data_IF_944335167142
#
_entry.id   IF_944335167142
#
_cell.length_a   1.000
_cell.length_b   1.000
_cell.length_c   1.000
_cell.angle_alpha   90.00
_cell.angle_beta   90.00
_cell.angle_gamma   90.00
#
_symmetry.space_group_name_H-M   'P 1'
#
loop_
_entity.id
_entity.type
_entity.pdbx_description
1 polymer ?
#
# COMPACT_ATOMS: atom_id res chain seq x y z
N UNK A 1 -4.59 -3.95 -31.40
CA UNK A 1 -4.91 -4.19 -29.85
C UNK A 1 -5.80 -3.31 -29.79
N UNK A 2 -7.20 -3.80 -28.83
CA UNK A 2 -8.33 -3.04 -28.42
C UNK A 2 -8.08 -2.67 -26.91
N UNK A 3 -8.81 -1.66 -27.00
CA UNK A 3 -8.33 -0.69 -25.70
C UNK A 3 -9.20 -1.65 -24.49
N UNK A 4 -8.94 -2.10 -23.37
CA UNK A 4 -9.16 -2.62 -22.27
C UNK A 4 -10.39 -1.18 -21.71
N UNK A 5 -11.29 -1.77 -22.05
CA UNK A 5 -12.76 -0.66 -21.34
C UNK A 5 -12.56 -1.23 -19.67
N UNK A 6 -11.97 -0.50 -19.04
CA UNK A 6 -11.96 -0.34 -17.58
C UNK A 6 -13.06 0.71 -17.15
N UNK A 7 -13.94 -0.32 -16.51
CA UNK A 7 -15.36 0.21 -15.87
C UNK A 7 -15.33 1.44 -14.90
N UNK A 8 -15.66 2.56 -15.06
CA UNK A 8 -15.28 3.60 -14.01
C UNK A 8 -16.09 3.38 -12.95
N UNK A 9 -15.93 1.84 -12.43
CA UNK A 9 -16.19 1.90 -10.86
C UNK A 9 -15.10 0.65 -10.33
N UNK A 10 -13.81 0.29 -11.40
CA UNK A 10 -12.74 -0.22 -10.58
C UNK A 10 -11.99 1.13 -10.87
N UNK A 11 -11.82 1.77 -9.74
CA UNK A 11 -10.78 2.38 -9.26
C UNK A 11 -9.54 1.59 -8.98
N UNK A 12 -8.54 1.42 -9.46
CA UNK A 12 -7.32 0.50 -9.35
C UNK A 12 -7.13 1.05 -8.31
N UNK A 13 -6.98 0.08 -7.33
CA UNK A 13 -6.01 0.62 -6.10
C UNK A 13 -4.49 0.10 -6.34
N UNK A 14 -4.32 1.30 -6.91
CA UNK A 14 -3.01 1.15 -7.76
C UNK A 14 -2.52 2.84 -7.28
N UNK A 15 -1.33 2.30 -6.62
CA UNK A 15 -0.24 3.54 -6.24
C UNK A 15 0.88 3.48 -6.95
N UNK A 16 1.72 4.40 -7.31
CA UNK A 16 3.55 4.26 -7.83
C UNK A 16 3.33 5.98 -7.52
N UNK A 17 5.07 6.10 -7.93
CA UNK A 17 5.19 7.32 -7.81
C UNK A 17 4.70 8.51 -8.13
N UNK A 18 4.91 10.09 -7.72
CA UNK A 18 4.29 11.01 -7.75
C UNK A 18 2.70 10.80 -7.59
N UNK A 19 2.21 9.88 -7.18
CA UNK A 19 0.68 9.54 -6.73
C UNK A 19 0.83 10.00 -5.14
N UNK A 20 -0.65 10.79 -4.78
CA UNK A 20 -1.15 11.81 -3.91
C UNK A 20 -2.29 11.50 -3.60
N UNK A 21 -2.49 11.83 -2.04
CA UNK A 21 -3.91 11.42 -1.27
C UNK A 21 -3.80 10.66 -0.35
N UNK A 22 -5.33 10.16 -0.30
CA UNK A 22 -5.92 9.49 1.29
C UNK A 22 -5.32 7.76 1.09
N UNK A 23 -5.51 7.59 -0.42
CA UNK A 23 -4.61 6.20 -0.73
C UNK A 23 -3.56 5.82 -0.01
N UNK A 24 -2.46 7.25 -0.79
CA UNK A 24 -0.86 7.00 -0.15
C UNK A 24 -0.75 6.83 0.99
N UNK A 25 -1.14 8.16 1.94
CA UNK A 25 -1.31 7.76 3.21
C UNK A 25 -1.37 6.73 3.90
N UNK A 26 -2.55 6.24 3.36
CA UNK A 26 -3.32 4.52 3.99
C UNK A 26 -1.86 3.39 3.80
N UNK A 27 -1.13 3.46 2.51
CA UNK A 27 -0.13 2.53 2.91
C UNK A 27 0.82 3.04 3.19
N UNK A 28 1.57 3.85 3.13
CA UNK A 28 2.46 4.42 4.60
C UNK A 28 2.45 4.23 5.49
N UNK A 29 1.39 4.40 6.21
CA UNK A 29 0.77 4.09 7.50
C UNK A 29 1.27 2.47 7.78
N UNK A 30 0.25 1.63 6.97
CA UNK A 30 0.71 0.07 6.95
C UNK A 30 1.43 0.15 6.91
N UNK A 31 2.93 0.46 6.38
CA UNK A 31 3.91 -0.25 5.99
C UNK A 31 4.65 0.06 6.85
N UNK A 32 4.75 1.11 7.71
CA UNK A 32 5.01 1.44 9.21
C UNK A 32 4.47 0.72 10.21
N UNK A 33 3.25 0.54 10.15
CA UNK A 33 2.19 -0.33 11.03
C UNK A 33 2.73 -2.28 11.28
N UNK A 34 2.72 -2.42 9.90
CA UNK A 34 2.98 -3.82 9.97
C UNK A 34 4.31 -4.28 9.33
N UNK A 35 5.25 -3.40 8.89
CA UNK A 35 6.50 -4.06 7.89
C UNK A 35 7.61 -2.85 8.70
N UNK A 36 7.30 -2.16 9.68
CA UNK A 36 8.71 -1.45 10.85
C UNK A 36 8.97 -0.33 9.78
N UNK A 37 8.22 0.19 9.01
CA UNK A 37 8.82 1.24 8.20
C UNK A 37 8.64 2.48 9.28
N UNK A 38 9.52 3.78 8.70
CA UNK A 38 9.32 5.34 9.43
C UNK A 38 9.29 6.33 8.12
N UNK A 39 8.08 6.28 7.72
CA UNK A 39 7.67 6.97 6.68
C UNK A 39 7.13 8.04 7.41
N UNK A 40 6.98 9.33 7.01
CA UNK A 40 6.31 10.25 7.35
C UNK A 40 4.81 10.24 6.51
N UNK A 41 4.10 10.71 7.00
CA UNK A 41 2.67 10.23 6.40
C UNK A 41 1.87 11.20 5.77
N UNK A 42 3.15 11.49 5.00
CA UNK A 42 2.67 13.00 3.97
C UNK A 42 1.53 13.09 2.72
N UNK A 43 1.11 12.08 2.44
CA UNK A 43 0.65 11.57 1.03
C UNK A 43 0.99 11.34 0.30
N UNK A 44 2.06 11.47 0.25
CA UNK A 44 3.16 12.12 -1.74
C UNK A 44 3.79 10.03 -1.75
N UNK A 45 3.93 10.00 -2.36
CA UNK A 45 4.80 8.45 -3.02
C UNK A 45 5.84 8.92 -3.35
N UNK A 46 6.33 9.72 -2.75
CA UNK A 46 7.83 10.02 -3.21
C UNK A 46 8.92 8.83 -3.38
N UNK A 47 9.99 9.31 -3.15
CA UNK A 47 11.37 8.22 -3.10
C UNK A 47 11.45 7.15 -1.99
N UNK A 48 10.83 8.03 -0.42
CA UNK A 48 10.88 7.24 0.37
C UNK A 48 9.84 6.20 0.36
N UNK A 49 9.14 6.36 -0.28
CA UNK A 49 7.66 5.55 -0.12
C UNK A 49 7.68 4.37 -1.29
N UNK A 50 8.54 4.61 -2.04
CA UNK A 50 8.89 3.77 -3.10
C UNK A 50 10.14 2.80 -2.37
N UNK A 51 11.23 3.12 -2.09
CA UNK A 51 12.15 2.24 -1.63
C UNK A 51 11.54 1.31 -0.39
N UNK A 52 10.34 2.09 0.88
CA UNK A 52 9.99 1.45 1.57
C UNK A 52 9.03 -0.19 0.94
N UNK A 53 8.33 0.35 -0.14
CA UNK A 53 7.56 -0.63 -1.11
C UNK A 53 8.42 -1.85 -1.18
N UNK A 54 9.32 -1.54 -2.15
CA UNK A 54 10.25 -2.81 -2.37
C UNK A 54 10.88 -3.73 -1.60
N UNK A 55 11.15 -3.08 -0.54
CA UNK A 55 12.04 -3.76 1.05
C UNK A 55 10.21 -4.62 1.33
N UNK A 56 9.14 -3.93 1.39
CA UNK A 56 8.23 -4.73 1.46
C UNK A 56 7.83 -5.84 0.65
N UNK A 57 8.05 -5.65 -0.77
CA UNK A 57 7.54 -6.62 -1.58
C UNK A 57 8.92 -7.96 -1.72
N UNK A 58 10.14 -7.20 -1.26
CA UNK A 58 10.96 -8.54 -1.53
C UNK A 58 10.96 -9.16 -0.14
N UNK A 59 10.37 -9.14 0.93
CA UNK A 59 9.83 -9.40 2.51
C UNK A 59 8.67 -10.68 1.70
N UNK A 60 7.53 -9.73 1.41
CA UNK A 60 6.41 -11.13 1.15
C UNK A 60 6.08 -11.40 -0.36
N UNK A 61 7.88 -11.93 -0.25
CA UNK A 61 8.18 -12.35 -1.73
C UNK A 61 6.93 -11.87 -3.09
N UNK A 62 6.57 -10.76 -3.19
CA UNK A 62 6.01 -10.07 -4.46
C UNK A 62 7.33 -9.53 -5.09
N UNK A 63 6.69 -9.60 -6.10
CA UNK A 63 7.08 -8.78 -7.77
C UNK A 63 8.05 -7.45 -7.13
N UNK A 64 9.47 -6.86 -7.13
CA UNK A 64 9.84 -5.71 -6.62
C UNK A 64 10.29 -4.47 -7.68
N UNK A 65 8.66 -4.23 -8.02
CA UNK A 65 8.38 -2.80 -8.88
C UNK A 65 8.05 -1.80 -8.02
N UNK A 66 8.47 -1.40 -7.44
CA UNK A 66 8.19 -0.15 -6.09
C UNK A 66 6.22 0.26 -6.65
N UNK A 67 5.75 -0.52 -7.01
CA UNK A 67 4.36 -0.06 -7.48
C UNK A 67 3.40 -1.52 -6.49
N UNK A 68 2.66 -0.16 -5.90
CA UNK A 68 1.54 -1.00 -5.13
C UNK A 68 0.38 -1.51 -6.48
N UNK A 69 0.26 -2.10 -6.74
CA UNK A 69 -0.13 -2.91 -7.60
C UNK A 69 -1.11 -4.19 -6.62
N UNK A 70 -1.95 -5.01 -7.22
CA UNK A 70 -2.77 -6.55 -7.25
C UNK A 70 -1.90 -7.29 -6.54
N UNK A 71 -0.67 -7.36 -7.05
CA UNK A 71 0.37 -8.37 -6.54
C UNK A 71 0.41 -8.29 -4.94
N UNK A 72 0.81 -6.56 -4.87
CA UNK A 72 1.48 -6.45 -3.95
C UNK A 72 0.11 -6.14 -2.98
N UNK A 73 -0.74 -5.96 -3.53
CA UNK A 73 -2.29 -5.71 -2.46
C UNK A 73 -2.32 -7.38 -1.69
N UNK A 74 -2.41 -8.47 -2.52
CA UNK A 74 -3.02 -9.57 -1.93
C UNK A 74 -1.70 -10.03 -1.11
N UNK A 75 -0.71 -10.06 -1.46
CA UNK A 75 0.34 -10.55 -0.52
C UNK A 75 0.82 -10.06 0.73
N UNK A 76 0.23 -8.09 0.77
CA UNK A 76 0.37 -7.25 2.01
C UNK A 76 -0.59 -7.59 2.95
N UNK A 77 -0.38 -8.11 4.08
CA UNK A 77 -0.91 -7.67 5.51
C UNK A 77 -1.20 -6.28 5.72
N UNK A 78 -2.56 -6.21 6.41
CA UNK A 78 -2.94 -4.42 6.59
C UNK A 78 -3.33 -4.48 8.11
N UNK A 79 -2.74 -3.30 8.91
CA UNK A 79 -3.06 -3.37 9.94
C UNK A 79 -4.48 -3.10 10.03
N UNK A 80 -4.97 -4.07 10.83
CA UNK A 80 -6.50 -3.18 11.75
C UNK A 80 -6.21 -2.60 13.16
N UNK A 81 -7.43 -1.61 13.28
CA UNK A 81 -7.41 -0.94 14.23
C UNK A 81 -8.43 -0.97 15.01
N UNK A 82 -8.83 -0.71 16.37
CA UNK A 82 -9.97 -0.23 16.81
C UNK A 82 -10.89 0.64 16.63
N UNK A 83 -12.04 0.39 16.35
CA UNK A 83 -12.76 1.94 16.33
C UNK A 83 -12.64 2.89 17.30
N UNK A 84 -12.89 2.17 18.71
CA UNK A 84 -13.34 2.84 19.55
C UNK A 84 -12.05 3.44 20.45
N UNK A 85 -11.54 2.79 20.16
CA UNK A 85 -9.87 3.42 20.97
C UNK A 85 -8.88 4.11 20.02
N UNK A 86 -8.57 3.79 18.50
CA UNK A 86 -7.53 3.89 17.45
C UNK A 86 -6.29 2.97 17.98
N UNK A 87 -6.23 1.63 18.49
CA UNK A 87 -5.16 0.90 18.75
C UNK A 87 -5.10 0.03 17.34
N UNK A 88 -3.49 -0.31 17.31
CA UNK A 88 -3.57 -1.61 16.59
C UNK A 88 -3.71 -3.00 17.35
N UNK A 89 -4.33 -3.44 16.15
CA UNK A 89 -4.59 -4.86 16.85
C UNK A 89 -3.96 -5.82 16.38
N UNK A 90 -4.04 -6.44 15.32
CA UNK A 90 -3.09 -7.30 14.23
C UNK A 90 -3.04 -6.83 12.62
N UNK A 91 -2.21 -7.19 11.83
CA UNK A 91 -1.85 -7.07 10.68
C UNK A 91 -2.50 -8.37 10.28
N UNK A 92 -3.15 -8.40 9.04
CA UNK A 92 -3.73 -9.46 8.57
C UNK A 92 -3.97 -8.87 6.90
N UNK A 93 -4.63 -9.58 6.21
CA UNK A 93 -4.92 -9.95 4.90
C UNK A 93 -5.88 -9.43 4.11
N UNK A 94 -6.46 -8.70 3.02
CA UNK A 94 -7.20 -8.47 2.89
C UNK A 94 -8.77 -9.39 2.62
N UNK A 95 -9.39 -8.74 2.57
CA UNK A 95 -10.65 -9.95 2.35
C UNK A 95 -10.79 -10.16 0.35
#
# INVERSE_FOLDING_TARGET
MLPVRVSPFTSNCYLQYGNTGPGVRALQKNMNSCYGKSLVLDSSFGGATEDALEDVQDRIGARVDGEYGRETMLKMKWARYNPETGARVDCKYLP
#
